data_IF_777950148631
#
_entry.id   IF_777950148631
#
_cell.length_a   1.000
_cell.length_b   1.000
_cell.length_c   1.000
_cell.angle_alpha   90.00
_cell.angle_beta   90.00
_cell.angle_gamma   90.00
#
_symmetry.space_group_name_H-M   'P 1'
#
loop_
_entity.id
_entity.type
_entity.pdbx_description
1 polymer ?
#
# COMPACT_ATOMS: atom_id res chain seq x y z
N UNK A 1 -16.27 -4.50 5.83
CA UNK A 1 -14.99 -4.82 7.09
C UNK A 1 -13.79 -5.76 6.46
N UNK A 2 -13.05 -4.75 6.23
CA UNK A 2 -12.21 -4.97 5.40
C UNK A 2 -10.71 -5.68 5.63
N UNK A 3 -10.17 -4.62 6.84
CA UNK A 3 -8.67 -4.73 7.06
C UNK A 3 -8.37 -4.72 8.39
N UNK A 4 -9.81 -4.04 9.72
CA UNK A 4 -9.35 -3.69 10.69
C UNK A 4 -9.06 -5.16 12.04
N UNK A 5 -9.59 -6.15 11.76
CA UNK A 5 -8.99 -7.04 12.82
C UNK A 5 -7.73 -8.07 12.13
N UNK A 6 -6.73 -7.73 10.67
CA UNK A 6 -5.67 -8.00 10.16
C UNK A 6 -4.74 -7.10 11.26
N UNK A 7 -4.72 -6.01 11.84
CA UNK A 7 -3.83 -4.93 11.97
C UNK A 7 -3.16 -5.31 13.40
N UNK A 8 -3.69 -5.83 13.94
CA UNK A 8 -3.25 -6.13 14.94
C UNK A 8 -1.87 -6.87 15.54
N UNK A 9 -1.63 -7.63 13.86
CA UNK A 9 -0.23 -8.49 14.20
C UNK A 9 1.13 -8.75 13.49
N UNK A 10 1.09 -7.63 13.15
CA UNK A 10 2.45 -6.61 12.94
C UNK A 10 2.51 -7.02 11.45
N UNK A 11 1.31 -7.11 10.94
CA UNK A 11 0.94 -7.58 9.54
C UNK A 11 1.02 -6.27 8.46
N UNK A 12 1.76 -6.33 7.30
CA UNK A 12 1.93 -5.74 6.23
C UNK A 12 0.48 -5.16 5.90
N UNK A 13 0.53 -3.81 4.96
CA UNK A 13 -0.05 -3.32 4.34
C UNK A 13 -0.40 -3.94 2.55
N UNK A 14 -1.27 -4.30 2.31
CA UNK A 14 -2.11 -4.62 0.85
C UNK A 14 -2.76 -3.25 0.22
N UNK A 15 -1.46 -2.72 -0.62
CA UNK A 15 -2.45 -1.58 -1.70
C UNK A 15 -2.86 -1.89 -3.13
N UNK A 16 -3.96 -1.63 -3.66
CA UNK A 16 -4.63 -2.27 -4.76
C UNK A 16 -4.07 -0.57 -5.28
N UNK A 17 -4.14 -0.75 -6.72
CA UNK A 17 -4.03 0.06 -7.66
C UNK A 17 -4.11 -0.25 -8.90
N UNK A 18 -5.14 1.00 -9.65
CA UNK A 18 -5.32 0.74 -11.25
C UNK A 18 -5.11 1.97 -11.63
N UNK A 19 -5.09 1.90 -12.90
CA UNK A 19 -5.38 3.36 -13.94
C UNK A 19 -6.96 3.28 -14.50
N UNK A 20 -7.49 4.40 -14.62
CA UNK A 20 -8.92 4.59 -15.00
C UNK A 20 -8.51 3.89 -16.47
N UNK A 21 -8.29 4.05 -17.52
CA UNK A 21 -8.04 3.02 -18.47
C UNK A 21 -7.58 1.85 -18.32
N UNK A 22 -8.63 0.91 -19.05
CA UNK A 22 -7.75 -0.57 -19.30
C UNK A 22 -7.04 -1.10 -20.17
N UNK A 23 -5.71 -0.06 -19.65
CA UNK A 23 -4.09 -0.21 -20.41
C UNK A 23 -3.15 -0.56 -19.21
N UNK A 24 -2.72 -1.70 -19.66
CA UNK A 24 -1.90 -2.26 -18.51
C UNK A 24 -0.55 -1.51 -18.40
N UNK A 25 -0.62 -0.75 -19.40
CA UNK A 25 0.75 0.00 -19.18
C UNK A 25 0.53 1.17 -18.48
N UNK A 26 -0.46 1.94 -18.18
CA UNK A 26 -0.94 2.88 -17.31
C UNK A 26 -1.10 2.80 -16.32
N UNK A 27 -1.35 1.43 -15.53
CA UNK A 27 -1.42 0.86 -14.63
C UNK A 27 -0.59 0.54 -14.02
N UNK A 28 0.98 -0.15 -14.61
CA UNK A 28 2.15 -0.29 -14.08
C UNK A 28 2.56 1.15 -14.00
N UNK A 29 2.56 2.01 -14.43
CA UNK A 29 2.69 3.44 -14.62
C UNK A 29 2.73 4.17 -12.99
N UNK A 30 1.09 3.85 -12.17
CA UNK A 30 0.48 4.16 -11.40
C UNK A 30 1.29 3.37 -10.06
N UNK A 31 1.51 2.00 -10.49
CA UNK A 31 1.83 1.41 -9.15
C UNK A 31 2.99 1.66 -9.37
N UNK A 32 4.20 1.96 -10.01
CA UNK A 32 5.91 2.64 -10.07
C UNK A 32 5.22 4.16 -8.77
N UNK A 33 4.87 4.47 -9.66
CA UNK A 33 4.28 5.93 -8.51
C UNK A 33 4.05 5.62 -7.06
N UNK A 34 2.97 5.02 -7.22
CA UNK A 34 2.72 4.51 -5.47
C UNK A 34 3.89 3.88 -4.98
N UNK A 35 4.84 2.73 -5.58
CA UNK A 35 5.53 2.64 -4.85
C UNK A 35 6.68 3.40 -4.58
N UNK A 36 7.12 4.42 -5.27
CA UNK A 36 8.30 5.21 -5.01
C UNK A 36 7.85 6.53 -3.37
N UNK A 37 6.41 6.69 -3.91
CA UNK A 37 6.14 7.50 -2.68
C UNK A 37 6.02 7.08 -1.41
N UNK A 38 5.58 5.55 -1.24
CA UNK A 38 5.61 4.59 -0.39
C UNK A 38 7.13 4.76 0.23
N UNK A 39 8.14 4.47 -0.56
CA UNK A 39 9.56 4.38 -0.50
C UNK A 39 9.96 5.69 0.25
N UNK A 40 9.70 6.50 -0.32
CA UNK A 40 10.17 8.27 -0.01
C UNK A 40 9.49 8.07 1.50
N UNK A 41 8.74 7.88 1.77
CA UNK A 41 7.84 7.88 3.31
C UNK A 41 8.95 6.92 4.32
N UNK A 42 9.94 6.32 3.59
CA UNK A 42 10.70 5.20 4.52
C UNK A 42 9.72 3.64 4.63
N UNK A 43 8.81 3.68 3.92
CA UNK A 43 7.75 2.26 4.15
C UNK A 43 8.65 1.11 3.15
N UNK A 44 9.21 -0.35 3.65
CA UNK A 44 9.52 -1.13 3.04
C UNK A 44 8.58 -1.93 1.99
N UNK A 45 8.68 -1.76 0.99
CA UNK A 45 7.53 -1.83 -0.39
C UNK A 45 8.18 -2.99 -1.26
N UNK A 46 7.29 -4.03 -1.48
CA UNK A 46 7.67 -5.26 -2.31
C UNK A 46 6.16 -5.39 -3.29
N UNK A 47 7.30 -4.95 -4.80
CA UNK A 47 6.12 -5.12 -5.77
C UNK A 47 6.57 -5.51 -6.51
N UNK A 48 6.66 -6.50 -7.75
CA UNK A 48 6.94 -7.16 -8.86
C UNK A 48 6.76 -6.39 -10.49
N UNK A 49 5.94 -5.34 -10.48
CA UNK A 49 6.15 -4.34 -11.67
C UNK A 49 5.27 -4.80 -12.31
N UNK A 50 3.68 -5.97 -11.76
CA UNK A 50 2.65 -6.19 -12.27
C UNK A 50 1.73 -5.78 -12.19
N UNK A 51 1.00 -5.15 -13.22
CA UNK A 51 -0.35 -4.29 -13.16
C UNK A 51 -1.65 -5.46 -12.40
N UNK A 52 -1.40 -7.10 -12.25
CA UNK A 52 -2.20 -7.64 -11.94
C UNK A 52 -2.19 -7.49 -10.25
N UNK A 53 -1.18 -7.12 -9.62
CA UNK A 53 -0.36 -7.95 -8.69
C UNK A 53 -0.65 -6.78 -7.57
N UNK A 54 -1.00 -6.91 -6.60
CA UNK A 54 -0.90 -5.84 -5.01
C UNK A 54 0.35 -5.36 -4.76
N UNK A 55 0.20 -4.06 -4.50
CA UNK A 55 1.95 -3.96 -3.61
C UNK A 55 1.54 -4.16 -2.09
N UNK A 56 2.71 -4.67 -1.60
CA UNK A 56 2.90 -5.02 -0.43
C UNK A 56 3.61 -4.63 0.47
N UNK A 57 3.04 -3.78 1.69
CA UNK A 57 4.23 -2.83 2.47
C UNK A 57 4.48 -3.77 3.50
N UNK A 58 5.73 -4.18 4.17
CA UNK A 58 6.14 -5.24 5.37
C UNK A 58 7.10 -4.37 6.39
N UNK A 59 6.84 -5.17 7.65
CA UNK A 59 5.80 -5.42 8.35
C UNK A 59 5.23 -3.51 8.95
N UNK A 60 4.16 -3.54 9.18
CA UNK A 60 3.73 -1.42 9.68
C UNK A 60 3.63 -2.58 11.53
N UNK A 61 4.07 -0.94 11.86
CA UNK A 61 3.35 -1.18 13.86
C UNK A 61 2.46 -0.19 13.88
N UNK A 62 1.31 -1.05 13.33
CA UNK A 62 0.20 -0.06 13.21
C UNK A 62 -0.12 0.55 15.22
N UNK A 63 -0.52 2.02 14.98
CA UNK A 63 -0.64 2.51 16.61
C UNK A 63 -2.23 3.12 16.59
N UNK A 64 -2.74 3.31 17.53
CA UNK A 64 -4.09 4.02 17.65
C UNK A 64 -3.36 5.24 17.41
N UNK A 65 -4.54 5.85 16.82
CA UNK A 65 -4.32 7.20 16.66
C UNK A 65 -4.21 8.01 17.98
N UNK A 66 -3.49 8.85 18.44
CA UNK A 66 -4.21 9.58 19.95
C UNK A 66 -4.83 10.51 19.37
N UNK A 67 -6.18 10.18 20.19
CA UNK A 67 -6.97 11.70 19.64
C UNK A 67 -6.64 12.57 21.26
N UNK A 68 -6.61 13.98 20.34
CA UNK A 68 -6.17 14.82 21.01
C UNK A 68 -7.10 15.30 21.42
N UNK A 69 -7.97 15.23 22.88
CA UNK A 69 -9.06 16.44 22.86
C UNK A 69 -9.03 17.84 22.92
N UNK A 70 -9.56 18.49 22.53
CA UNK A 70 -9.49 20.00 22.28
C UNK A 70 -9.96 20.67 23.40
#
# INVERSE_FOLDING_TARGET
>A
MQDAYRAVGRRGLCVRYGALSDVDAETVEVGKTAVQVLRDVGLRVVWNGRPEMVIRVTPLSWRPRLLVEE
#
